data_IF_652401569915
#
_entry.id   IF_652401569915
#
_cell.length_a   1.000
_cell.length_b   1.000
_cell.length_c   1.000
_cell.angle_alpha   90.00
_cell.angle_beta   90.00
_cell.angle_gamma   90.00
#
_symmetry.space_group_name_H-M   'P 1'
#
loop_
_entity.id
_entity.type
_entity.pdbx_description
1 polymer ?
#
# COMPACT_ATOMS: atom_id res chain seq x y z
N UNK A 1 -10.40 -4.32 -1.25
CA UNK A 1 -10.60 -3.41 -2.53
C UNK A 1 -9.48 -2.84 -2.70
N UNK A 2 -9.55 -2.11 -2.00
CA UNK A 2 -8.55 -0.60 -2.17
C UNK A 2 -7.61 -1.23 -1.85
N UNK A 3 -6.81 -1.44 -0.57
CA UNK A 3 -5.67 -2.04 0.32
C UNK A 3 -5.20 -3.27 -0.82
N UNK A 4 -6.10 -4.12 -0.78
CA UNK A 4 -5.72 -5.55 -1.34
C UNK A 4 -4.86 -5.41 -2.93
N UNK A 5 -5.41 -4.29 -3.52
CA UNK A 5 -5.29 -4.08 -4.52
C UNK A 5 -3.97 -3.00 -5.55
N UNK A 6 -3.57 -2.30 -3.67
CA UNK A 6 -2.31 -1.80 -3.65
C UNK A 6 -0.99 -2.72 -3.61
N UNK A 7 -2.08 -3.75 -2.71
CA UNK A 7 -0.24 -5.05 -2.50
C UNK A 7 -0.25 -5.77 -3.55
N UNK A 8 -1.51 -5.84 -4.74
CA UNK A 8 -1.59 -6.89 -5.91
C UNK A 8 -0.35 -5.98 -6.76
N UNK A 9 -0.24 -4.93 -6.81
CA UNK A 9 0.81 -3.91 -7.58
C UNK A 9 1.75 -3.94 -7.14
N UNK A 10 1.93 -4.08 -5.34
CA UNK A 10 3.31 -4.31 -4.86
C UNK A 10 4.38 -5.80 -5.10
N UNK A 11 3.18 -6.86 -5.30
CA UNK A 11 3.69 -7.96 -5.23
C UNK A 11 4.17 -7.94 -6.80
N UNK A 12 3.07 -7.56 -7.61
CA UNK A 12 3.52 -7.28 -9.13
C UNK A 12 4.86 -6.80 -9.66
N UNK A 13 5.26 -5.41 -9.08
CA UNK A 13 6.13 -4.95 -8.90
C UNK A 13 7.44 -5.82 -8.86
N UNK A 14 7.59 -6.58 -6.99
CA UNK A 14 8.78 -6.88 -6.36
C UNK A 14 9.54 -8.18 -7.60
N UNK A 15 8.19 -9.14 -8.42
CA UNK A 15 8.30 -10.21 -9.07
C UNK A 15 8.70 -9.62 -10.78
N UNK A 16 8.19 -8.63 -10.76
CA UNK A 16 9.16 -8.17 -12.43
C UNK A 16 10.02 -7.37 -12.07
N UNK A 17 10.57 -6.88 -11.54
CA UNK A 17 12.03 -6.20 -10.85
C UNK A 17 13.01 -7.20 -10.24
N UNK A 18 12.68 -8.01 -9.58
CA UNK A 18 13.35 -9.18 -9.33
C UNK A 18 14.05 -10.14 -10.38
N UNK A 19 13.33 -10.27 -11.45
CA UNK A 19 12.94 -10.74 -12.67
C UNK A 19 14.18 -9.79 -13.63
N UNK A 20 14.14 -8.80 -13.84
CA UNK A 20 14.91 -7.89 -13.88
C UNK A 20 16.62 -7.59 -13.98
N UNK A 21 16.65 -7.89 -12.05
CA UNK A 21 17.73 -8.13 -11.37
C UNK A 21 18.73 -9.50 -12.58
N UNK A 22 18.10 -10.28 -11.94
CA UNK A 22 18.32 -11.83 -12.53
C UNK A 22 18.91 -11.34 -13.84
N UNK A 23 18.47 -10.78 -14.95
CA UNK A 23 18.81 -10.56 -16.35
C UNK A 23 19.87 -9.62 -16.36
N UNK A 24 20.18 -8.88 -15.47
CA UNK A 24 21.28 -7.55 -15.73
C UNK A 24 22.14 -8.97 -15.09
N UNK A 25 22.34 -9.12 -14.05
CA UNK A 25 23.54 -10.00 -13.41
C UNK A 25 23.85 -10.95 -14.46
N UNK A 26 22.95 -11.72 -15.22
CA UNK A 26 23.39 -12.79 -16.27
C UNK A 26 24.28 -11.80 -17.06
N UNK A 27 23.32 -10.75 -17.35
CA UNK A 27 24.51 -9.97 -18.76
C UNK A 27 25.60 -9.33 -18.18
N UNK A 28 25.81 -9.27 -16.86
CA UNK A 28 27.37 -8.89 -16.67
C UNK A 28 28.52 -9.71 -17.61
N UNK A 29 28.27 -10.85 -17.34
CA UNK A 29 29.62 -12.11 -17.98
C UNK A 29 29.58 -11.48 -19.20
N UNK A 30 28.93 -11.56 -20.49
CA UNK A 30 28.90 -10.65 -21.41
C UNK A 30 29.73 -9.41 -22.11
N UNK A 31 30.33 -8.65 -21.06
CA UNK A 31 31.00 -7.40 -21.30
C UNK A 31 32.00 -7.05 -21.10
N UNK A 32 32.53 -5.91 -21.50
CA UNK A 32 33.80 -5.69 -21.01
C UNK A 32 33.58 -4.66 -19.58
N UNK A 33 35.16 -5.03 -18.77
CA UNK A 33 34.97 -4.80 -17.43
C UNK A 33 34.63 -3.20 -17.25
N UNK A 34 35.00 -2.16 -17.83
CA UNK A 34 34.03 -1.06 -17.43
C UNK A 34 32.45 -1.13 -17.62
N UNK A 35 32.12 -1.77 -18.44
CA UNK A 35 30.66 -1.77 -18.22
C UNK A 35 29.89 -3.07 -17.81
N UNK A 36 30.75 -4.05 -17.39
CA UNK A 36 30.29 -4.39 -16.08
C UNK A 36 29.98 -3.74 -14.74
N UNK A 37 31.01 -3.08 -14.19
CA UNK A 37 30.87 -2.03 -13.57
C UNK A 37 30.07 -1.33 -13.41
N UNK A 38 29.68 -0.54 -15.02
CA UNK A 38 29.08 0.21 -14.64
C UNK A 38 27.21 -0.40 -14.81
N UNK A 39 26.88 -1.58 -14.93
CA UNK A 39 25.54 -2.43 -15.39
C UNK A 39 25.44 -2.67 -13.70
N UNK A 40 26.67 -3.24 -12.67
CA UNK A 40 26.68 -3.44 -11.36
C UNK A 40 26.25 -2.40 -10.33
N UNK A 41 26.59 -0.92 -10.70
CA UNK A 41 25.99 0.13 -10.27
C UNK A 41 24.88 0.54 -10.96
N UNK A 42 24.37 0.14 -11.68
CA UNK A 42 23.08 0.77 -12.45
C UNK A 42 21.83 -0.36 -11.71
N UNK A 43 22.34 -1.85 -11.43
CA UNK A 43 21.68 -2.73 -10.41
C UNK A 43 21.27 -2.47 -9.44
N UNK A 44 22.71 -1.78 -8.11
CA UNK A 44 22.78 -1.17 -6.88
C UNK A 44 21.50 -0.02 -6.99
N UNK A 45 21.29 0.62 -7.61
CA UNK A 45 20.70 1.59 -7.54
C UNK A 45 18.84 1.40 -8.20
N UNK A 46 18.79 0.33 -8.94
CA UNK A 46 17.72 0.10 -9.37
C UNK A 46 17.12 -1.10 -8.12
N UNK A 47 17.98 -1.35 -7.55
CA UNK A 47 17.50 -2.84 -6.18
C UNK A 47 17.07 -1.66 -4.83
N UNK A 48 18.32 -0.57 -4.69
CA UNK A 48 17.29 0.61 -3.96
C UNK A 48 16.45 1.19 -4.01
N UNK A 49 15.82 1.84 -5.37
CA UNK A 49 14.76 2.37 -5.52
C UNK A 49 13.37 1.12 -5.90
N UNK A 50 13.87 0.07 -5.99
CA UNK A 50 12.48 -1.03 -6.23
C UNK A 50 12.08 -1.45 -4.46
N UNK A 51 13.52 -1.47 -3.93
CA UNK A 51 12.93 -1.23 -2.41
C UNK A 51 12.36 -0.47 -1.78
N UNK A 52 12.62 0.51 -1.96
CA UNK A 52 11.90 2.15 -1.62
C UNK A 52 10.60 2.13 -1.76
N UNK A 53 10.07 1.66 -3.56
CA UNK A 53 9.09 1.72 -3.88
C UNK A 53 7.71 0.87 -3.45
N UNK A 54 8.33 -0.31 -3.03
CA UNK A 54 7.81 -1.31 -2.68
C UNK A 54 7.29 -1.29 -1.18
N UNK A 55 8.15 -0.18 -0.56
CA UNK A 55 7.88 -0.11 0.89
C UNK A 55 6.83 1.19 0.98
N UNK A 56 6.90 1.86 0.35
CA UNK A 56 5.67 2.87 -0.36
C UNK A 56 4.36 2.24 -0.72
N UNK A 57 4.54 0.91 -0.96
CA UNK A 57 2.81 0.32 -1.36
C UNK A 57 2.69 -0.32 -0.42
N UNK A 58 3.50 -0.73 1.05
CA UNK A 58 3.63 -1.65 2.16
C UNK A 58 2.64 0.14 2.99
N UNK A 59 2.82 1.02 3.33
CA UNK A 59 2.79 1.94 3.83
C UNK A 59 1.45 2.87 3.21
N UNK A 60 0.92 2.74 1.90
CA UNK A 60 -0.11 2.89 1.51
C UNK A 60 -1.14 2.04 1.86
N UNK A 61 -0.93 1.05 1.52
CA UNK A 61 -2.16 -0.33 1.71
C UNK A 61 -2.38 -0.14 3.32
N UNK A 62 -1.49 -0.06 4.44
CA UNK A 62 -1.45 0.34 5.88
C UNK A 62 -2.78 1.49 5.59
N UNK A 63 -2.14 2.30 5.47
CA UNK A 63 -3.08 3.65 5.60
C UNK A 63 -4.14 3.44 4.91
N UNK A 64 -4.37 3.05 4.08
CA UNK A 64 -5.96 2.68 3.49
C UNK A 64 -6.83 1.79 4.52
N UNK A 65 -6.56 0.95 5.27
CA UNK A 65 -6.42 -0.19 6.38
C UNK A 65 -7.12 0.58 7.24
N UNK A 66 -6.27 1.74 7.93
CA UNK A 66 -6.78 2.47 8.88
C UNK A 66 -7.84 3.14 8.53
N UNK A 67 -7.62 4.09 7.45
CA UNK A 67 -8.61 5.07 7.24
C UNK A 67 -9.88 4.47 7.07
N UNK A 68 -9.90 3.00 6.43
CA UNK A 68 -11.40 2.55 6.48
C UNK A 68 -11.60 2.34 7.70
N UNK A 69 -10.99 1.40 8.99
CA UNK A 69 -11.39 1.56 9.61
C UNK A 69 -12.05 2.36 10.70
N UNK A 70 -11.45 4.21 10.70
CA UNK A 70 -11.29 5.15 11.00
C UNK A 70 -12.99 5.62 10.17
N UNK A 71 -13.37 5.64 9.33
CA UNK A 71 -14.69 5.66 8.44
C UNK A 71 -15.77 4.62 9.21
N UNK A 72 -15.32 3.60 9.45
CA UNK A 72 -16.21 2.58 9.97
C UNK A 72 -16.74 3.02 11.53
N UNK A 73 -15.63 3.59 12.48
CA UNK A 73 -15.90 3.51 13.31
C UNK A 73 -16.95 5.05 13.49
N UNK A 74 -16.17 6.16 12.79
CA UNK A 74 -17.33 7.22 12.65
C UNK A 74 -18.60 6.79 12.13
N UNK A 75 -19.10 6.55 11.18
CA UNK A 75 -20.50 5.93 11.13
C UNK A 75 -20.90 5.52 11.79
N UNK A 76 -20.89 4.35 12.69
CA UNK A 76 -21.13 4.03 13.83
C UNK A 76 -21.84 4.68 14.84
N UNK A 77 -20.95 5.78 14.96
CA UNK A 77 -20.58 6.55 16.80
C UNK A 77 -21.82 7.44 16.03
N UNK A 78 -21.78 7.96 14.68
CA UNK A 78 -22.60 8.72 13.83
C UNK A 78 -24.17 7.94 14.17
N UNK A 79 -24.50 7.03 13.51
CA UNK A 79 -25.42 6.00 13.96
C UNK A 79 -26.00 5.98 15.31
N UNK A 80 -24.96 5.65 16.09
CA UNK A 80 -25.85 5.31 17.18
C UNK A 80 -26.28 7.23 18.22
N UNK A 81 -25.32 7.96 17.26
CA UNK A 81 -26.00 9.69 17.94
C UNK A 81 -27.17 9.66 17.45
N UNK A 82 -27.74 9.19 16.17
CA UNK A 82 -28.84 9.72 15.42
C UNK A 82 -30.20 8.71 15.98
N UNK A 83 -29.86 7.25 16.15
CA UNK A 83 -30.54 6.69 17.17
C UNK A 83 -31.20 7.50 18.41
N UNK A 84 -29.74 7.37 19.37
CA UNK A 84 -30.34 8.17 20.73
C UNK A 84 -31.11 9.13 20.54
N UNK A 85 -30.73 10.24 19.76
CA UNK A 85 -31.76 11.69 19.08
C UNK A 85 -33.36 11.29 18.75
N UNK A 86 -33.40 10.38 18.11
CA UNK A 86 -34.64 9.55 18.04
C UNK A 86 -35.33 8.74 18.79
N UNK A 87 -34.82 8.32 19.84
CA UNK A 87 -35.20 8.15 21.03
C UNK A 87 -35.73 9.42 22.04
N UNK A 88 -35.07 10.35 22.43
CA UNK A 88 -35.21 11.09 23.35
C UNK A 88 -36.61 11.97 22.65
N UNK A 89 -36.40 12.20 20.94
CA UNK A 89 -37.48 13.09 20.63
C UNK A 89 -38.67 12.41 20.66
N UNK A 90 -39.02 10.80 20.53
CA UNK A 90 -40.11 10.14 21.02
C UNK A 90 -40.32 9.99 22.37
N UNK A 91 -39.49 10.08 22.99
CA UNK A 91 -39.67 10.18 24.94
C UNK A 91 -40.50 11.65 25.00
N UNK A 92 -39.89 12.61 24.60
CA UNK A 92 -40.51 13.80 24.62
C UNK A 92 -41.83 14.14 24.12
N UNK A 93 -41.58 13.62 22.69
CA UNK A 93 -43.34 13.49 22.22
C UNK A 93 -44.81 12.62 23.11
N UNK A 94 -44.12 11.58 23.57
CA UNK A 94 -44.75 10.71 24.49
C UNK A 94 -45.18 11.44 25.72
N UNK A 95 -44.19 12.41 26.32
CA UNK A 95 -44.31 13.08 27.72
C UNK A 95 -44.04 12.11 28.50
N UNK A 96 -42.99 11.42 28.48
CA UNK A 96 -42.11 9.77 29.28
C UNK A 96 -41.20 10.66 30.15
#
# INVERSE_FOLDING_TARGET
MSASTVDAHGDELWLRHGSADSRVEAAQVGVPAQAATALAGALTKWQADTTALFGRFVELSEAMRTAALGYAQTDAHNAARIAGVGDQVTADNLGL
#
